data_IF_774909329167
#
_entry.id   IF_774909329167
#
_cell.length_a   1.000
_cell.length_b   1.000
_cell.length_c   1.000
_cell.angle_alpha   90.00
_cell.angle_beta   90.00
_cell.angle_gamma   90.00
#
_symmetry.space_group_name_H-M   'P 1'
#
loop_
_entity.id
_entity.type
_entity.pdbx_description
1 polymer ?
#
# COMPACT_ATOMS: atom_id res chain seq x y z
N UNK A 1 10.16 -20.51 -39.50
CA UNK A 1 8.15 -20.64 -39.07
C UNK A 1 7.86 -19.73 -38.36
N UNK A 2 7.00 -18.90 -38.43
CA UNK A 2 6.28 -17.69 -37.59
C UNK A 2 6.20 -18.09 -36.57
N UNK A 3 5.90 -18.80 -35.56
CA UNK A 3 6.16 -19.29 -34.34
C UNK A 3 7.46 -19.39 -33.20
N UNK A 4 8.34 -19.16 -34.15
CA UNK A 4 9.71 -19.21 -33.25
C UNK A 4 9.92 -17.49 -33.15
N UNK A 5 9.41 -16.91 -34.07
CA UNK A 5 9.53 -15.65 -34.08
C UNK A 5 8.89 -14.68 -33.01
N UNK A 6 7.90 -15.36 -33.01
CA UNK A 6 6.71 -14.94 -32.01
C UNK A 6 7.20 -15.49 -30.47
N UNK A 7 7.79 -17.13 -30.15
CA UNK A 7 8.16 -17.32 -28.93
C UNK A 7 9.72 -16.18 -28.64
N UNK A 8 10.25 -16.15 -29.76
CA UNK A 8 11.55 -14.96 -29.62
C UNK A 8 10.89 -13.74 -29.55
N UNK A 9 10.68 -13.52 -29.68
CA UNK A 9 9.61 -11.83 -29.21
C UNK A 9 9.14 -11.94 -27.88
N UNK A 10 8.54 -13.21 -27.15
CA UNK A 10 8.49 -13.29 -25.84
C UNK A 10 9.18 -13.31 -25.05
N UNK A 11 9.90 -14.40 -25.27
CA UNK A 11 11.26 -14.32 -24.64
C UNK A 11 11.74 -12.89 -24.25
N UNK A 12 12.43 -12.59 -25.41
CA UNK A 12 13.14 -10.95 -25.32
C UNK A 12 11.89 -9.87 -24.36
N UNK A 13 11.35 -10.17 -24.41
CA UNK A 13 10.11 -9.08 -23.72
C UNK A 13 9.98 -9.59 -22.36
N UNK A 14 9.70 -10.69 -22.08
CA UNK A 14 10.53 -11.82 -20.73
C UNK A 14 11.46 -11.12 -19.88
N UNK A 15 12.95 -11.25 -20.69
CA UNK A 15 14.00 -11.23 -20.45
C UNK A 15 14.17 -9.68 -20.45
N UNK A 16 13.05 -8.36 -20.94
CA UNK A 16 12.92 -7.03 -20.92
C UNK A 16 12.78 -6.64 -19.32
N UNK A 17 11.52 -7.50 -18.91
CA UNK A 17 10.75 -7.41 -17.37
C UNK A 17 11.54 -7.48 -17.06
N UNK A 18 12.40 -8.34 -16.50
CA UNK A 18 12.86 -8.91 -15.65
C UNK A 18 14.03 -8.09 -15.70
N UNK A 19 15.48 -7.51 -16.67
CA UNK A 19 16.29 -6.44 -16.66
C UNK A 19 15.62 -5.11 -15.92
N UNK A 20 14.54 -4.56 -16.20
CA UNK A 20 13.94 -3.40 -16.15
C UNK A 20 13.59 -3.54 -14.47
N UNK A 21 12.86 -4.62 -13.66
CA UNK A 21 12.83 -4.67 -12.16
C UNK A 21 13.88 -4.60 -11.81
N UNK A 22 15.25 -5.91 -12.20
CA UNK A 22 16.69 -5.42 -11.89
C UNK A 22 16.94 -4.21 -11.60
N UNK A 23 17.24 -3.59 -12.88
CA UNK A 23 17.85 -1.99 -12.67
C UNK A 23 17.13 -1.10 -12.07
N UNK A 24 15.38 -1.03 -12.01
CA UNK A 24 15.03 -0.27 -10.96
C UNK A 24 15.22 -0.46 -8.96
N UNK A 25 14.92 -2.10 -9.06
CA UNK A 25 15.67 -2.61 -7.78
C UNK A 25 16.77 -2.15 -7.17
N UNK A 26 18.05 -2.53 -7.61
CA UNK A 26 19.21 -2.47 -7.04
C UNK A 26 19.85 -0.67 -8.13
N UNK A 27 19.04 0.14 -8.09
CA UNK A 27 19.06 1.45 -8.76
C UNK A 27 19.92 1.44 -10.03
N UNK A 28 20.23 0.60 -11.11
CA UNK A 28 21.57 0.72 -11.42
C UNK A 28 21.85 1.72 -12.14
N UNK A 29 23.17 1.99 -12.17
CA UNK A 29 23.72 3.38 -12.63
C UNK A 29 23.11 4.14 -11.90
N UNK A 30 22.23 4.55 -10.91
CA UNK A 30 21.81 5.36 -10.34
C UNK A 30 20.55 6.06 -10.86
N UNK A 31 20.18 5.52 -11.88
CA UNK A 31 19.17 6.05 -12.76
C UNK A 31 17.62 6.09 -11.96
N UNK A 32 17.16 5.32 -10.90
CA UNK A 32 16.12 5.03 -11.26
C UNK A 32 16.29 5.51 -9.11
N UNK A 33 17.18 5.95 -8.47
CA UNK A 33 17.09 6.09 -6.97
C UNK A 33 16.65 4.95 -5.99
N UNK A 34 17.59 5.33 -5.17
CA UNK A 34 16.86 3.89 -4.06
C UNK A 34 15.64 3.57 -3.89
N UNK A 35 15.81 2.16 -3.56
CA UNK A 35 14.64 1.25 -2.95
C UNK A 35 14.14 0.67 -1.57
N UNK A 36 13.29 0.43 -0.92
CA UNK A 36 13.29 -0.19 0.15
C UNK A 36 14.09 -1.63 0.21
N UNK A 37 14.64 -1.80 1.29
CA UNK A 37 15.69 -3.19 1.06
C UNK A 37 14.40 -4.05 1.55
N UNK A 38 15.36 -5.68 0.77
CA UNK A 38 14.16 -7.01 1.03
C UNK A 38 14.12 -6.83 3.05
N UNK A 39 15.32 -6.39 3.47
CA UNK A 39 15.20 -6.69 5.05
C UNK A 39 13.89 -5.70 5.91
N UNK A 40 13.62 -4.51 4.67
CA UNK A 40 12.43 -3.63 5.51
C UNK A 40 10.98 -3.95 5.46
N UNK A 41 10.87 -4.78 3.85
CA UNK A 41 9.93 -5.43 4.23
C UNK A 41 9.88 -6.60 4.73
N UNK A 42 10.86 -7.53 5.29
CA UNK A 42 10.44 -8.77 6.25
C UNK A 42 10.14 -7.71 7.34
N UNK A 43 10.60 -7.29 7.66
CA UNK A 43 10.50 -6.23 9.04
C UNK A 43 10.38 -4.84 9.15
N UNK A 44 8.69 -4.66 8.63
CA UNK A 44 8.89 -3.56 8.42
C UNK A 44 8.64 -2.64 10.05
N UNK A 45 9.19 -1.68 9.89
CA UNK A 45 8.81 -0.82 11.25
C UNK A 45 7.72 0.24 11.47
N UNK A 46 6.84 -0.36 11.86
CA UNK A 46 5.69 1.14 12.69
C UNK A 46 6.36 1.41 13.57
N UNK A 47 6.16 2.77 13.28
CA UNK A 47 6.33 4.22 14.41
C UNK A 47 5.32 3.97 15.50
N UNK A 48 5.44 3.62 16.81
CA UNK A 48 4.22 3.39 17.39
C UNK A 48 4.23 4.92 18.49
N UNK A 49 3.46 5.41 18.93
CA UNK A 49 3.14 6.12 19.66
C UNK A 49 3.77 5.57 21.32
N UNK A 50 4.72 6.42 21.92
CA UNK A 50 5.17 6.34 22.77
C UNK A 50 3.94 6.63 24.33
N UNK A 51 3.54 6.04 25.39
CA UNK A 51 2.52 6.55 25.93
C UNK A 51 3.62 6.73 27.60
N UNK A 52 3.07 7.63 27.54
CA UNK A 52 3.64 7.93 29.39
C UNK A 52 2.61 8.33 30.13
N UNK A 53 2.78 7.54 31.45
CA UNK A 53 1.98 6.95 32.63
C UNK A 53 2.76 7.82 33.80
N UNK A 54 1.68 7.76 34.91
CA UNK A 54 1.85 7.97 36.59
C UNK A 54 2.21 6.83 36.83
N UNK A 55 3.19 6.81 37.89
CA UNK A 55 3.07 5.57 38.90
C UNK A 55 2.25 4.59 39.05
N UNK A 56 1.12 5.19 39.03
CA UNK A 56 -0.15 4.93 39.73
C UNK A 56 -0.91 4.27 37.92
N UNK A 57 -0.24 4.32 36.95
CA UNK A 57 -0.05 3.54 35.66
C UNK A 57 -1.85 4.56 35.27
N UNK A 58 -2.07 5.54 35.63
CA UNK A 58 -2.94 6.48 34.39
C UNK A 58 -2.33 7.75 33.64
N UNK A 59 -2.98 7.31 32.15
CA UNK A 59 -2.11 7.50 31.18
C UNK A 59 -2.07 8.91 31.30
N UNK A 60 -0.82 9.76 31.00
CA UNK A 60 -0.72 11.19 31.16
C UNK A 60 -0.38 12.15 29.60
N UNK A 61 -0.22 11.25 28.92
CA UNK A 61 -0.07 11.58 27.45
C UNK A 61 0.63 10.55 26.69
N UNK A 62 0.44 11.04 25.32
CA UNK A 62 1.00 10.03 24.45
C UNK A 62 1.86 11.16 23.31
N UNK A 63 3.45 10.57 23.10
CA UNK A 63 4.35 11.46 22.26
C UNK A 63 4.46 10.89 21.14
N UNK A 64 4.08 11.26 19.95
CA UNK A 64 3.81 10.29 18.67
C UNK A 64 4.62 11.52 17.60
N UNK A 65 5.12 10.80 16.61
CA UNK A 65 5.25 11.53 15.48
C UNK A 65 3.99 11.54 14.53
N UNK A 66 3.75 9.98 14.87
CA UNK A 66 1.91 9.45 13.77
C UNK A 66 1.18 8.73 15.36
N UNK A 67 -0.10 9.33 15.29
CA UNK A 67 -1.30 8.65 16.30
C UNK A 67 -1.17 7.65 15.72
N UNK A 68 -0.75 6.37 16.25
CA UNK A 68 -0.81 4.88 16.16
C UNK A 68 -1.15 3.98 17.29
N UNK A 69 -1.82 3.22 17.15
CA UNK A 69 -2.55 2.46 18.18
C UNK A 69 -2.29 0.88 17.86
N UNK A 70 -1.64 0.38 17.48
CA UNK A 70 -2.18 -1.37 16.69
C UNK A 70 -2.94 -1.88 17.69
N UNK A 71 -3.88 -2.67 16.22
CA UNK A 71 -4.69 -3.93 16.61
C UNK A 71 -4.16 -4.94 16.24
N UNK A 72 -5.07 -6.26 16.36
CA UNK A 72 -5.12 -7.73 15.82
C UNK A 72 -6.16 -7.57 14.47
N UNK A 73 -6.51 -8.25 13.73
CA UNK A 73 -7.10 -8.46 12.84
C UNK A 73 -8.31 -8.72 12.92
N UNK A 74 -8.32 -9.66 14.39
CA UNK A 74 -10.01 -10.04 15.35
C UNK A 74 -10.84 -8.87 16.11
N UNK A 75 -10.13 -7.92 15.74
CA UNK A 75 -10.57 -6.69 17.16
C UNK A 75 -11.26 -5.91 16.16
N UNK A 76 -10.99 -5.91 14.73
CA UNK A 76 -11.88 -5.03 13.83
C UNK A 76 -13.30 -5.76 13.31
N UNK A 77 -14.26 -4.72 13.16
CA UNK A 77 -15.51 -5.37 12.47
C UNK A 77 -15.03 -6.19 11.47
N UNK A 78 -15.65 -7.53 11.09
CA UNK A 78 -15.25 -8.10 9.01
C UNK A 78 -16.26 -7.29 8.28
N UNK A 79 -16.99 -6.40 9.04
CA UNK A 79 -17.92 -5.55 7.76
C UNK A 79 -16.93 -4.37 7.31
N UNK A 80 -15.95 -3.73 8.21
CA UNK A 80 -14.62 -2.94 7.82
C UNK A 80 -14.05 -3.73 6.38
N UNK A 81 -13.73 -4.80 6.74
CA UNK A 81 -12.68 -5.13 5.78
C UNK A 81 -13.88 -5.84 4.47
N UNK A 82 -14.92 -5.87 4.92
CA UNK A 82 -15.56 -6.37 3.58
C UNK A 82 -16.05 -4.86 2.42
N UNK A 83 -16.02 -4.07 3.29
CA UNK A 83 -16.19 -2.55 2.68
C UNK A 83 -15.11 -2.13 2.28
N UNK A 84 -13.65 -2.18 3.14
CA UNK A 84 -12.81 -1.81 2.22
C UNK A 84 -12.37 -2.72 0.89
N UNK A 85 -12.28 -3.97 1.03
CA UNK A 85 -12.08 -4.70 -0.32
C UNK A 85 -12.80 -4.59 -1.25
N UNK A 86 -14.55 -4.35 -1.06
CA UNK A 86 -15.46 -3.92 -1.93
C UNK A 86 -15.24 -2.81 -2.92
N UNK A 87 -14.76 -1.56 -2.56
CA UNK A 87 -14.50 -0.10 -2.44
C UNK A 87 -13.05 -0.04 -3.30
N UNK A 88 -12.14 -0.54 -2.53
CA UNK A 88 -10.34 -0.31 -2.77
C UNK A 88 -9.90 -1.31 -4.00
N UNK A 89 -10.14 -2.29 -3.40
CA UNK A 89 -9.57 -3.64 -4.29
C UNK A 89 -10.70 -5.39 -4.17
N UNK A 90 -11.19 -4.83 -5.33
CA UNK A 90 -12.91 -6.13 -5.37
C UNK A 90 -11.98 -7.06 -5.60
N UNK A 91 -11.11 -7.69 -6.17
CA UNK A 91 -10.26 -8.57 -6.70
C UNK A 91 -8.76 -9.16 -5.45
N UNK A 92 -8.63 -8.37 -4.47
CA UNK A 92 -7.63 -8.41 -3.76
C UNK A 92 -7.23 -9.99 -3.11
N UNK A 93 -8.08 -11.07 -3.14
CA UNK A 93 -7.69 -12.28 -2.62
C UNK A 93 -7.48 -13.09 -4.18
N UNK A 94 -7.30 -12.68 -5.50
CA UNK A 94 -7.55 -13.20 -6.56
C UNK A 94 -5.95 -12.89 -7.32
N UNK A 95 -4.88 -11.98 -6.64
CA UNK A 95 -3.95 -11.18 -7.17
C UNK A 95 -2.66 -11.69 -6.00
N UNK A 96 -1.52 -11.24 -6.61
CA UNK A 96 0.15 -11.65 -5.79
C UNK A 96 0.25 -9.44 -6.11
N UNK A 97 -0.47 -8.80 -5.27
CA UNK A 97 0.45 -7.09 -4.58
C UNK A 97 0.08 -6.72 -5.86
N UNK A 98 -0.45 -6.91 -7.22
CA UNK A 98 -0.70 -6.17 -8.58
C UNK A 98 -1.84 -6.71 -9.01
N UNK A 99 -2.94 -6.20 -9.47
CA UNK A 99 -3.94 -6.50 -10.08
C UNK A 99 -3.87 -6.25 -11.75
N UNK A 100 -3.09 -6.76 -12.39
CA UNK A 100 -2.82 -6.95 -13.79
C UNK A 100 -4.79 -6.45 -14.67
N UNK A 101 -5.55 -7.50 -14.04
CA UNK A 101 -6.87 -7.48 -14.99
C UNK A 101 -7.22 -6.08 -14.57
N UNK A 102 -7.14 -5.54 -13.21
CA UNK A 102 -7.90 -4.03 -12.86
C UNK A 102 -6.84 -3.24 -13.47
N UNK A 103 -5.74 -3.31 -13.35
CA UNK A 103 -4.83 -2.29 -14.29
C UNK A 103 -5.37 -2.39 -16.15
N UNK A 104 -5.76 -3.41 -16.41
CA UNK A 104 -5.89 -3.17 -18.18
C UNK A 104 -7.40 -2.53 -18.40
N UNK A 105 -8.19 -2.90 -17.19
CA UNK A 105 -9.64 -2.36 -16.89
C UNK A 105 -9.61 -0.92 -17.27
N UNK A 106 -8.45 -0.41 -16.29
CA UNK A 106 -8.59 1.40 -15.77
C UNK A 106 -7.66 1.75 -17.00
N UNK A 107 -6.57 1.37 -17.46
CA UNK A 107 -6.77 1.92 -18.94
C UNK A 107 -7.23 1.53 -19.95
N UNK A 108 -8.31 0.75 -20.11
CA UNK A 108 -9.42 0.67 -21.25
C UNK A 108 -9.92 2.16 -20.83
N UNK A 109 -10.88 2.22 -19.42
CA UNK A 109 -11.72 3.14 -19.38
C UNK A 109 -10.91 4.94 -19.51
N UNK A 110 -9.48 4.97 -18.99
CA UNK A 110 -9.30 6.19 -19.26
C UNK A 110 -9.00 6.05 -21.03
N UNK A 111 -8.94 5.38 -21.86
CA UNK A 111 -9.22 5.84 -23.33
C UNK A 111 -10.36 6.28 -23.52
N UNK A 112 -11.58 5.57 -22.73
CA UNK A 112 -13.18 6.41 -22.95
C UNK A 112 -13.14 7.53 -22.22
N UNK A 113 -12.73 8.27 -21.48
CA UNK A 113 -12.23 9.37 -20.66
C UNK A 113 -12.93 9.00 -19.14
N UNK A 114 -13.24 8.07 -18.43
CA UNK A 114 -13.59 7.49 -17.12
C UNK A 114 -12.19 7.13 -16.43
N UNK A 115 -11.54 7.89 -15.93
CA UNK A 115 -10.49 7.55 -14.71
C UNK A 115 -11.24 7.01 -13.82
N UNK A 116 -10.51 5.92 -13.71
CA UNK A 116 -10.84 4.79 -12.45
C UNK A 116 -9.73 5.01 -11.56
N UNK A 117 -9.57 4.35 -9.86
CA UNK A 117 -8.05 4.13 -9.28
C UNK A 117 -8.20 2.73 -9.79
N UNK A 118 -6.63 2.39 -10.00
CA UNK A 118 -6.21 0.72 -10.37
C UNK A 118 -5.16 0.38 -9.26
N UNK A 119 -4.62 0.77 -8.03
CA UNK A 119 -3.86 0.37 -7.13
C UNK A 119 -4.78 -0.15 -6.27
N UNK A 120 -4.11 -1.54 -5.52
CA UNK A 120 -3.89 -2.55 -5.16
C UNK A 120 -4.07 -2.10 -3.31
N UNK A 121 -4.72 -2.40 -2.90
CA UNK A 121 -4.74 -2.43 -1.12
C UNK A 121 -2.98 -2.51 -0.61
N UNK A 122 -2.70 -3.60 -1.48
CA UNK A 122 -1.13 -4.08 -0.94
C UNK A 122 -0.21 -2.54 -1.68
N UNK A 123 -0.41 -1.95 -2.54
CA UNK A 123 0.03 -1.05 -2.87
C UNK A 123 -0.26 0.19 -2.54
N UNK A 124 -0.81 0.27 -2.01
CA UNK A 124 -1.64 1.49 -1.10
C UNK A 124 -0.68 1.23 0.33
N UNK A 125 -0.51 -0.04 0.98
CA UNK A 125 -0.25 -0.07 2.08
C UNK A 125 2.04 0.11 2.20
N UNK A 126 1.93 -0.32 0.73
CA UNK A 126 3.36 0.11 0.54
C UNK A 126 3.88 1.10 0.40
N UNK A 127 3.42 2.06 -0.29
CA UNK A 127 3.30 3.17 -0.58
C UNK A 127 3.28 4.09 1.04
N UNK A 128 2.21 4.09 1.54
CA UNK A 128 2.22 4.11 2.84
C UNK A 128 3.58 3.82 4.17
N UNK A 129 3.46 2.68 4.16
CA UNK A 129 4.52 1.91 4.94
C UNK A 129 5.51 2.83 4.96
N UNK A 130 6.50 2.95 3.53
CA UNK A 130 7.50 3.12 2.91
C UNK A 130 7.72 4.23 2.27
N UNK A 131 6.46 5.21 2.54
CA UNK A 131 7.18 6.91 2.26
C UNK A 131 7.57 6.75 1.27
N UNK A 132 6.90 5.83 -0.33
CA UNK A 132 7.54 5.30 -1.27
C UNK A 132 7.86 6.64 -2.15
N UNK A 133 6.99 7.86 -2.00
CA UNK A 133 6.84 8.75 -2.63
C UNK A 133 7.69 10.26 -1.73
N UNK A 134 7.85 9.77 -0.88
CA UNK A 134 8.66 11.42 0.04
C UNK A 134 9.95 11.15 0.51
N UNK A 135 9.93 9.62 0.81
CA UNK A 135 11.31 8.97 1.44
C UNK A 135 12.54 9.13 0.07
N UNK A 136 12.48 8.11 -0.82
CA UNK A 136 12.93 7.71 -1.65
C UNK A 136 13.05 8.34 -3.10
N UNK A 137 14.28 9.03 -3.49
CA UNK A 137 14.50 9.51 -5.04
C UNK A 137 13.84 8.63 -6.14
N UNK A 138 13.71 9.00 -6.99
CA UNK A 138 13.89 8.82 -8.62
C UNK A 138 15.00 8.35 -9.26
N UNK A 139 15.77 8.58 -8.85
CA UNK A 139 17.40 8.95 -9.73
C UNK A 139 17.20 9.90 -11.04
N UNK A 140 18.57 9.63 -11.38
CA UNK A 140 18.67 10.62 -12.80
C UNK A 140 17.21 10.86 -13.41
N UNK A 141 16.16 9.18 -13.84
CA UNK A 141 15.82 9.21 -15.13
C UNK A 141 14.65 10.12 -14.55
N UNK A 142 14.04 10.40 -13.24
CA UNK A 142 12.86 10.72 -12.43
C UNK A 142 12.67 12.51 -12.85
N UNK A 143 13.82 12.99 -13.12
CA UNK A 143 14.21 14.34 -13.76
C UNK A 143 13.06 14.82 -15.01
N UNK A 144 13.12 13.54 -15.55
CA UNK A 144 12.49 13.49 -16.77
C UNK A 144 10.50 13.50 -16.66
N UNK A 145 10.16 14.47 -17.11
CA UNK A 145 8.71 14.72 -17.26
C UNK A 145 8.06 13.41 -17.43
N UNK A 146 6.78 12.99 -16.57
CA UNK A 146 6.18 11.90 -16.64
C UNK A 146 7.10 10.40 -16.57
N UNK A 147 8.31 10.27 -16.80
CA UNK A 147 9.25 8.97 -15.86
C UNK A 147 8.94 9.06 -14.68
N UNK A 148 9.10 10.35 -13.56
CA UNK A 148 8.98 10.38 -12.16
C UNK A 148 7.89 9.30 -11.35
N UNK A 149 6.74 9.34 -12.25
CA UNK A 149 5.48 8.90 -11.51
C UNK A 149 5.72 6.98 -12.07
N UNK A 150 6.05 6.88 -13.52
CA UNK A 150 6.64 5.16 -13.87
C UNK A 150 7.25 4.51 -12.96
N UNK A 151 8.49 5.31 -12.51
CA UNK A 151 9.76 4.88 -11.61
C UNK A 151 8.86 4.81 -10.30
N UNK A 152 8.31 5.90 -9.81
CA UNK A 152 7.45 5.49 -8.30
C UNK A 152 6.31 4.16 -8.59
N UNK A 153 5.52 4.10 -9.21
CA UNK A 153 4.90 3.22 -9.62
C UNK A 153 5.65 2.04 -9.55
N UNK A 154 6.64 1.50 -10.31
CA UNK A 154 7.01 0.22 -10.72
C UNK A 154 7.70 0.03 -9.20
N UNK A 155 8.31 0.31 -8.69
CA UNK A 155 8.67 0.62 -6.86
C UNK A 155 7.62 0.27 -6.30
N UNK A 156 6.39 0.45 -6.22
CA UNK A 156 5.52 0.37 -5.62
C UNK A 156 4.91 -1.16 -5.98
N UNK A 157 4.75 -1.69 -7.10
CA UNK A 157 4.12 -2.75 -7.98
C UNK A 157 5.64 -4.16 -6.98
N UNK A 158 7.00 -3.79 -7.20
CA UNK A 158 8.05 -4.21 -7.12
C UNK A 158 8.14 -4.97 -5.04
N UNK A 159 7.29 -3.69 -4.92
CA UNK A 159 7.57 -3.85 -3.25
C UNK A 159 6.46 -4.45 -2.99
N UNK A 160 5.02 -4.53 -3.23
CA UNK A 160 3.66 -5.13 -2.89
C UNK A 160 3.91 -6.46 -3.58
N UNK A 161 4.19 -6.66 -4.47
CA UNK A 161 4.92 -8.49 -4.80
C UNK A 161 5.78 -8.91 -3.91
N UNK A 162 7.03 -8.44 -3.81
CA UNK A 162 7.77 -8.26 -2.39
C UNK A 162 7.21 -9.02 -1.00
N UNK A 163 6.19 -7.80 -0.78
CA UNK A 163 5.50 -8.16 0.87
C UNK A 163 4.53 -9.29 0.41
N UNK A 164 4.09 -9.50 -0.49
CA UNK A 164 2.54 -10.97 -0.75
C UNK A 164 3.37 -12.19 -1.08
N UNK A 165 4.76 -12.01 -1.27
CA UNK A 165 5.48 -13.05 -1.14
C UNK A 165 6.10 -13.69 0.57
N UNK A 166 5.56 -12.34 1.67
CA UNK A 166 6.30 -12.98 2.57
C UNK A 166 5.05 -13.13 3.66
N UNK A 167 3.87 -12.06 3.33
CA UNK A 167 3.05 -12.10 4.45
C UNK A 167 1.65 -12.75 3.68
N UNK A 168 0.67 -13.35 4.13
CA UNK A 168 -0.55 -13.49 3.50
C UNK A 168 -1.46 -12.61 3.98
N UNK A 169 -2.57 -12.87 3.20
CA UNK A 169 -3.45 -11.50 2.80
C UNK A 169 -4.15 -11.09 4.40
N UNK A 170 -4.04 -12.02 5.15
CA UNK A 170 -4.82 -11.22 6.28
C UNK A 170 -3.58 -10.53 7.35
N UNK A 171 -2.45 -10.80 7.00
CA UNK A 171 -1.37 -10.35 7.74
C UNK A 171 -1.43 -8.83 6.43
N UNK A 172 -1.51 -8.69 5.58
CA UNK A 172 -1.56 -7.95 4.17
C UNK A 172 -2.30 -6.51 5.36
N UNK A 173 -3.96 -6.99 5.65
CA UNK A 173 -4.87 -6.21 5.75
C UNK A 173 -4.86 -5.64 7.12
N UNK A 174 -4.24 -6.71 8.05
CA UNK A 174 -3.76 -6.27 9.30
C UNK A 174 -2.54 -4.98 9.55
N UNK A 175 -1.32 -4.61 8.56
CA UNK A 175 -0.93 -3.90 8.74
C UNK A 175 -1.59 -2.89 7.96
N UNK A 176 -2.33 -3.12 6.94
CA UNK A 176 -3.40 -1.81 6.32
C UNK A 176 -4.23 -1.03 7.16
N UNK A 177 -4.76 -2.05 8.19
CA UNK A 177 -5.80 -1.12 8.89
C UNK A 177 -4.65 -0.45 10.10
N UNK A 178 -3.95 -0.71 10.32
CA UNK A 178 -2.68 -0.12 11.22
C UNK A 178 -1.63 0.91 10.76
N UNK A 179 -1.74 0.70 9.73
CA UNK A 179 -0.82 2.47 8.96
C UNK A 179 -1.16 3.21 8.41
N UNK A 180 -2.65 3.22 7.61
CA UNK A 180 -3.64 3.70 6.52
C UNK A 180 -3.72 5.26 7.61
N UNK A 181 -3.55 6.19 7.02
CA UNK A 181 -4.25 7.31 7.41
C UNK A 181 -5.47 7.86 6.98
N UNK A 182 -6.17 8.20 7.78
CA UNK A 182 -7.83 8.44 7.91
C UNK A 182 -7.84 9.76 8.20
N UNK A 183 -6.97 11.01 8.03
CA UNK A 183 -6.77 12.65 8.40
C UNK A 183 -7.28 12.68 9.75
N UNK A 184 -6.95 14.11 9.93
CA UNK A 184 -6.95 14.47 11.44
C UNK A 184 -6.01 13.86 12.52
N UNK A 185 -5.12 13.44 12.22
CA UNK A 185 -3.90 13.05 12.88
C UNK A 185 -4.16 11.46 12.86
N UNK A 186 -4.96 11.28 12.59
CA UNK A 186 -5.79 9.41 12.77
C UNK A 186 -5.26 8.58 11.75
N UNK A 187 -4.48 8.34 12.52
CA UNK A 187 -3.19 6.78 11.56
C UNK A 187 -3.84 5.58 12.52
N UNK A 188 -4.45 4.49 11.53
CA UNK A 188 -4.44 3.16 11.67
C UNK A 188 -6.22 3.25 12.26
N UNK A 189 -7.08 2.59 12.21
CA UNK A 189 -8.69 2.12 12.15
C UNK A 189 -8.59 2.18 14.01
N UNK A 190 -7.90 1.99 14.69
CA UNK A 190 -8.54 2.20 16.19
C UNK A 190 -8.28 3.64 16.42
N UNK A 191 -7.53 4.22 16.17
CA UNK A 191 -7.19 6.05 16.31
C UNK A 191 -8.18 6.35 15.76
N UNK A 192 -8.89 5.77 14.66
CA UNK A 192 -9.64 6.55 13.79
C UNK A 192 -11.34 6.25 14.09
N UNK A 193 -11.62 5.03 14.50
CA UNK A 193 -12.61 4.69 15.33
C UNK A 193 -12.83 6.05 16.81
N UNK A 194 -11.63 5.74 17.26
CA UNK A 194 -12.18 6.74 18.69
C UNK A 194 -12.38 8.30 17.96
N UNK A 195 -11.49 8.71 17.67
CA UNK A 195 -11.40 10.32 16.66
C UNK A 195 -12.50 10.48 15.87
N UNK A 196 -13.52 9.67 15.22
CA UNK A 196 -14.77 10.29 14.52
C UNK A 196 -15.98 9.62 15.16
N UNK A 197 -15.73 8.38 15.58
CA UNK A 197 -16.67 7.75 16.26
C UNK A 197 -17.20 7.61 18.10
N UNK A 198 -15.61 7.74 18.82
CA UNK A 198 -15.56 7.68 20.16
C UNK A 198 -16.19 6.12 20.23
N UNK A 199 -15.91 5.03 19.26
CA UNK A 199 -15.91 3.72 19.68
C UNK A 199 -14.77 3.18 19.29
N UNK A 200 -14.89 1.53 19.20
CA UNK A 200 -13.92 0.79 19.06
C UNK A 200 -14.02 0.27 17.56
N UNK A 201 -13.10 -0.40 16.84
CA UNK A 201 -13.16 -0.83 15.99
C UNK A 201 -14.14 -2.12 15.44
N UNK A 202 -14.21 -2.91 16.96
CA UNK A 202 -14.67 -3.64 17.02
C UNK A 202 -16.62 -3.61 16.78
N UNK A 203 -16.88 -2.72 17.51
CA UNK A 203 -18.08 -2.25 17.36
C UNK A 203 -18.20 -0.74 16.54
N UNK A 204 -17.51 -0.84 15.02
CA UNK A 204 -18.31 0.10 14.02
C UNK A 204 -19.51 -0.41 13.64
N UNK A 205 -20.17 0.42 13.23
CA UNK A 205 -21.60 0.06 12.57
C UNK A 205 -21.20 0.04 11.21
N UNK A 206 -21.74 -0.20 9.99
CA UNK A 206 -22.03 -0.55 8.59
C UNK A 206 -21.68 1.26 8.18
N UNK A 207 -22.19 1.99 8.38
CA UNK A 207 -22.54 3.43 8.23
C UNK A 207 -20.98 3.78 8.04
N UNK A 208 -20.66 3.68 9.53
CA UNK A 208 -19.02 4.05 10.25
C UNK A 208 -18.13 3.40 9.28
N UNK A 209 -17.93 2.31 9.10
CA UNK A 209 -17.40 1.41 8.15
C UNK A 209 -17.32 2.41 6.63
N UNK A 210 -18.14 2.55 6.15
CA UNK A 210 -18.51 3.12 4.76
C UNK A 210 -17.67 4.45 4.79
N UNK A 211 -17.71 5.18 5.92
CA UNK A 211 -17.29 6.71 6.16
C UNK A 211 -15.56 6.26 6.06
N UNK A 212 -15.21 5.88 7.03
CA UNK A 212 -13.90 5.79 7.06
C UNK A 212 -13.13 4.89 5.86
N UNK A 213 -13.78 3.73 5.21
CA UNK A 213 -13.13 3.81 4.15
C UNK A 213 -13.44 4.78 2.95
N UNK A 214 -14.77 5.73 2.84
CA UNK A 214 -14.62 6.94 2.44
C UNK A 214 -13.52 7.82 2.45
N UNK A 215 -13.16 7.73 3.24
CA UNK A 215 -11.54 8.76 3.76
C UNK A 215 -10.26 8.52 3.41
N UNK A 216 -10.44 7.05 3.15
CA UNK A 216 -8.75 6.73 2.88
C UNK A 216 -8.84 7.59 1.07
N UNK A 217 -9.96 8.08 0.32
CA UNK A 217 -9.43 8.42 -0.72
C UNK A 217 -9.23 9.97 -0.63
N UNK A 218 -9.43 10.65 0.17
CA UNK A 218 -8.90 12.24 0.14
C UNK A 218 -7.34 11.92 -0.08
#
# INVERSE_FOLDING_TARGET
PWYKKLLVGIASFIAFIIIYVFAVYFNLFWLFGKSPSIHNIMHPQNNEASEIYTEDSVLIGKYFNENRSPIKYEDVNPMFYKTLIDTEDERFYQHHGVDFKGLFAAAKDMLHGNARGASTITQQLVKNMFRTRSQYSTGLLGKIPGVKMVIMKSKEWILAIGLEFFYNKRDILTMYVNTVDFGSNAYGIKTAAKTYFNTTPAKLKTEECAVLVGLLKA
#
